data_IF_889812685156
#
_entry.id   IF_889812685156
#
_cell.length_a   1.000
_cell.length_b   1.000
_cell.length_c   1.000
_cell.angle_alpha   90.00
_cell.angle_beta   90.00
_cell.angle_gamma   90.00
#
_symmetry.space_group_name_H-M   'P 1'
#
loop_
_entity.id
_entity.type
_entity.pdbx_description
1 polymer ?
#
# COMPACT_ATOMS: atom_id res chain seq x y z
N UNK A 1 -48.12 -11.14 -27.63
CA UNK A 1 -46.86 -11.00 -28.10
C UNK A 1 -45.61 -10.19 -26.95
N UNK A 2 -45.12 -11.29 -26.27
CA UNK A 2 -44.18 -11.27 -24.46
C UNK A 2 -43.15 -11.12 -25.12
N UNK A 3 -42.48 -10.25 -25.00
CA UNK A 3 -41.09 -9.40 -25.26
C UNK A 3 -39.97 -10.56 -24.12
N UNK A 4 -39.18 -11.31 -24.62
CA UNK A 4 -38.14 -11.56 -24.06
C UNK A 4 -37.44 -10.71 -23.52
N UNK A 5 -37.19 -10.85 -22.40
CA UNK A 5 -36.34 -9.55 -21.80
C UNK A 5 -34.81 -10.11 -21.48
N UNK A 6 -34.24 -9.46 -21.91
CA UNK A 6 -32.38 -9.89 -21.93
C UNK A 6 -32.03 -10.20 -20.47
N UNK A 7 -31.58 -11.32 -20.47
CA UNK A 7 -31.02 -11.96 -19.03
C UNK A 7 -29.87 -11.10 -18.62
N UNK A 8 -30.20 -10.08 -17.71
CA UNK A 8 -28.78 -9.44 -17.06
C UNK A 8 -27.73 -10.21 -16.85
N UNK A 9 -26.50 -10.22 -17.95
CA UNK A 9 -24.90 -10.42 -17.64
C UNK A 9 -24.81 -10.68 -16.23
N UNK A 10 -25.20 -10.08 -15.26
CA UNK A 10 -24.40 -10.43 -13.38
C UNK A 10 -25.31 -12.42 -13.51
N UNK A 11 -26.61 -12.41 -14.25
CA UNK A 11 -26.63 -14.06 -13.56
C UNK A 11 -26.35 -15.04 -14.58
N UNK A 12 -25.37 -14.80 -15.55
CA UNK A 12 -24.94 -16.00 -16.80
C UNK A 12 -23.15 -16.21 -15.74
N UNK A 13 -23.07 -15.10 -15.28
CA UNK A 13 -21.47 -15.20 -14.79
C UNK A 13 -21.56 -15.91 -13.13
N UNK A 14 -22.60 -15.48 -12.63
CA UNK A 14 -23.11 -16.20 -10.98
C UNK A 14 -23.72 -17.57 -11.09
N UNK A 15 -24.00 -18.16 -11.80
CA UNK A 15 -24.48 -19.58 -12.71
C UNK A 15 -23.11 -20.12 -13.37
N UNK A 16 -22.01 -19.79 -13.85
CA UNK A 16 -20.87 -20.55 -13.78
C UNK A 16 -19.73 -20.39 -12.88
N UNK A 17 -19.86 -19.25 -12.15
CA UNK A 17 -19.04 -19.42 -10.71
C UNK A 17 -19.07 -20.48 -10.11
N UNK A 18 -20.21 -21.27 -9.82
CA UNK A 18 -21.01 -22.28 -9.03
C UNK A 18 -19.97 -23.57 -9.52
N UNK A 19 -19.17 -23.90 -10.89
CA UNK A 19 -18.74 -25.07 -11.09
C UNK A 19 -17.78 -24.90 -10.86
N UNK A 20 -17.34 -24.18 -10.97
CA UNK A 20 -15.39 -23.75 -10.85
C UNK A 20 -14.56 -24.07 -10.16
N UNK A 21 -13.92 -25.02 -9.89
CA UNK A 21 -13.01 -25.58 -8.40
C UNK A 21 -12.76 -24.22 -8.21
N UNK A 22 -12.43 -24.76 -6.70
CA UNK A 22 -11.87 -23.63 -5.61
C UNK A 22 -11.47 -22.91 -5.76
N UNK A 23 -9.87 -23.43 -6.60
CA UNK A 23 -8.59 -22.88 -6.67
C UNK A 23 -8.69 -22.01 -8.32
N UNK A 24 -9.42 -21.95 -9.45
CA UNK A 24 -9.91 -21.20 -10.35
C UNK A 24 -10.81 -20.03 -9.95
N UNK A 25 -11.71 -20.20 -9.13
CA UNK A 25 -12.43 -18.89 -8.14
C UNK A 25 -11.29 -18.51 -7.60
N UNK A 26 -10.87 -18.81 -7.19
CA UNK A 26 -9.29 -17.91 -6.12
C UNK A 26 -8.92 -17.19 -7.45
N UNK A 27 -7.98 -17.91 -8.21
CA UNK A 27 -7.41 -16.92 -9.35
C UNK A 27 -8.20 -16.12 -9.88
N UNK A 28 -9.21 -16.20 -10.26
CA UNK A 28 -10.53 -14.94 -11.18
C UNK A 28 -10.75 -13.98 -9.94
N UNK A 29 -10.81 -14.01 -8.68
CA UNK A 29 -10.87 -13.50 -7.74
C UNK A 29 -9.55 -12.33 -7.37
N UNK A 30 -8.00 -13.38 -7.51
CA UNK A 30 -7.15 -12.66 -7.29
C UNK A 30 -6.75 -11.79 -8.49
N UNK A 31 -6.82 -12.53 -9.96
CA UNK A 31 -7.21 -11.89 -11.30
C UNK A 31 -7.59 -10.54 -11.13
N UNK A 32 -9.20 -10.61 -10.46
CA UNK A 32 -10.03 -9.22 -10.80
C UNK A 32 -9.42 -8.19 -9.57
N UNK A 33 -9.35 -8.83 -8.40
CA UNK A 33 -8.39 -7.74 -7.44
C UNK A 33 -6.87 -7.22 -8.00
N UNK A 34 -6.64 -8.29 -8.91
CA UNK A 34 -5.01 -7.15 -9.25
C UNK A 34 -5.48 -6.58 -9.94
N UNK A 35 -6.34 -6.95 -11.41
CA UNK A 35 -6.64 -6.29 -12.66
C UNK A 35 -7.59 -5.21 -12.66
N UNK A 36 -8.66 -5.41 -11.70
CA UNK A 36 -9.70 -4.18 -11.89
C UNK A 36 -9.98 -3.80 -10.59
N UNK A 37 -9.30 -3.46 -9.55
CA UNK A 37 -9.42 -2.97 -8.54
C UNK A 37 -8.36 -1.16 -8.90
N UNK A 38 -8.43 0.06 -8.91
CA UNK A 38 -8.00 0.61 -9.11
C UNK A 38 -6.28 1.00 -8.30
N UNK A 39 -5.22 0.66 -8.87
CA UNK A 39 -4.31 0.76 -8.58
C UNK A 39 -3.78 1.99 -8.35
N UNK A 40 -2.76 2.41 -7.13
CA UNK A 40 -2.28 4.09 -7.27
C UNK A 40 -1.32 4.05 -8.54
N UNK A 41 -1.38 5.73 -9.37
CA UNK A 41 -0.47 5.72 -10.29
C UNK A 41 0.92 5.06 -9.71
N UNK A 42 2.19 5.18 -10.44
CA UNK A 42 3.43 4.93 -10.54
C UNK A 42 4.02 5.96 -9.27
N UNK A 43 3.64 7.11 -9.92
CA UNK A 43 3.95 8.33 -9.40
C UNK A 43 3.93 8.42 -8.32
N UNK A 44 2.26 8.20 -7.68
CA UNK A 44 2.02 8.61 -6.19
C UNK A 44 2.43 7.53 -5.40
N UNK A 45 3.20 6.04 -5.95
CA UNK A 45 3.63 5.30 -5.57
C UNK A 45 5.17 5.21 -4.82
N UNK A 46 5.84 6.21 -5.69
CA UNK A 46 7.19 6.45 -5.70
C UNK A 46 6.97 8.13 -4.45
N UNK A 47 5.97 8.64 -4.42
CA UNK A 47 5.81 9.91 -3.38
C UNK A 47 5.89 9.68 -1.97
N UNK A 48 5.13 8.50 -2.06
CA UNK A 48 4.34 7.74 -0.75
C UNK A 48 5.77 7.29 -0.12
N UNK A 49 6.51 6.48 -1.62
CA UNK A 49 7.72 6.01 -0.45
C UNK A 49 8.61 7.18 -0.12
N UNK A 50 8.91 7.88 -1.04
CA UNK A 50 9.34 9.37 -0.56
C UNK A 50 9.23 9.98 0.78
N UNK A 51 7.82 10.03 1.04
CA UNK A 51 6.97 10.31 1.95
C UNK A 51 7.71 9.33 3.11
N UNK A 52 7.66 8.04 3.16
CA UNK A 52 8.53 7.47 4.53
C UNK A 52 10.08 7.58 4.78
N UNK A 53 10.68 8.91 4.17
CA UNK A 53 12.16 9.05 4.29
C UNK A 53 12.93 8.10 3.22
N UNK A 54 12.64 7.26 2.33
CA UNK A 54 13.20 6.20 1.61
C UNK A 54 13.48 7.07 0.52
N UNK A 55 15.17 7.00 -0.73
CA UNK A 55 15.43 7.60 -1.66
C UNK A 55 14.74 7.01 -2.97
N UNK A 56 14.51 5.91 -2.99
CA UNK A 56 13.68 4.75 -4.68
C UNK A 56 12.25 4.08 -3.70
N UNK A 57 11.98 3.26 -4.51
CA UNK A 57 10.83 1.83 -4.26
C UNK A 57 11.70 1.11 -4.07
N UNK A 58 13.16 0.52 -4.25
CA UNK A 58 13.59 0.09 -4.22
C UNK A 58 14.61 -0.21 -3.23
N UNK A 59 14.53 0.73 -2.42
CA UNK A 59 15.60 1.08 -1.25
C UNK A 59 14.43 0.15 -0.01
N UNK A 60 13.28 1.46 -0.16
CA UNK A 60 12.13 0.43 0.54
C UNK A 60 12.14 -0.72 0.69
N UNK A 61 11.78 -1.42 -0.50
CA UNK A 61 11.61 -2.88 -0.76
C UNK A 61 12.68 -3.67 0.00
N UNK A 62 14.18 -3.26 -0.25
CA UNK A 62 14.98 -3.84 0.62
C UNK A 62 15.21 -3.73 1.84
N UNK A 63 14.68 -2.39 2.48
CA UNK A 63 14.75 -2.52 3.98
C UNK A 63 13.57 -3.03 4.61
N UNK A 64 12.07 -3.33 3.75
CA UNK A 64 10.98 -4.27 4.36
C UNK A 64 11.48 -5.55 4.16
N UNK A 65 12.39 -6.14 3.35
CA UNK A 65 12.82 -7.50 3.01
C UNK A 65 12.23 -8.02 2.37
N UNK A 66 11.33 -6.99 1.21
CA UNK A 66 10.65 -7.24 0.02
C UNK A 66 11.19 -7.76 -1.28
N UNK A 67 10.54 -8.97 -1.93
CA UNK A 67 12.01 -9.31 -3.14
C UNK A 67 11.90 -8.23 -4.35
N UNK A 68 12.80 -8.06 -5.09
CA UNK A 68 13.37 -6.95 -5.55
C UNK A 68 12.55 -7.00 -7.06
N UNK A 69 11.96 -7.93 -7.82
CA UNK A 69 11.13 -8.13 -8.49
C UNK A 69 9.91 -6.95 -8.15
N UNK A 70 9.34 -7.05 -6.71
CA UNK A 70 8.21 -6.10 -6.02
C UNK A 70 8.70 -4.82 -7.18
N UNK A 71 9.69 -3.79 -6.65
CA UNK A 71 10.15 -2.85 -6.99
C UNK A 71 10.26 -2.64 -7.80
N UNK A 72 10.45 -3.12 -9.22
CA UNK A 72 10.32 -3.16 -10.34
C UNK A 72 8.85 -2.87 -10.33
N UNK A 73 7.94 -4.25 -10.45
CA UNK A 73 6.45 -3.74 -10.61
C UNK A 73 5.94 -2.68 -9.97
N UNK A 74 6.00 -2.06 -8.93
CA UNK A 74 5.40 -0.83 -7.74
C UNK A 74 5.78 0.12 -9.01
N UNK A 75 7.08 0.11 -9.17
CA UNK A 75 7.50 1.58 -10.47
C UNK A 75 6.66 1.79 -11.74
N UNK A 76 6.61 0.10 -12.22
CA UNK A 76 5.64 0.24 -13.35
C UNK A 76 4.08 0.47 -13.22
N UNK A 77 3.78 -0.10 -12.44
CA UNK A 77 2.79 -0.32 -12.04
C UNK A 77 1.76 -0.04 -11.21
N UNK A 78 2.26 1.11 -10.35
CA UNK A 78 1.66 0.96 -9.20
C UNK A 78 1.32 0.38 -7.85
N UNK A 79 0.74 0.51 -7.12
CA UNK A 79 0.68 -0.60 -5.72
C UNK A 79 -1.14 -0.83 -5.60
N UNK A 80 -1.55 -1.57 -5.47
CA UNK A 80 -2.87 -1.66 -4.87
C UNK A 80 -3.18 -1.26 -3.47
N UNK A 81 -4.65 -0.59 -3.66
CA UNK A 81 -5.22 0.80 -2.49
C UNK A 81 -5.20 0.33 -1.37
N UNK A 82 -5.11 -1.20 -0.67
CA UNK A 82 -4.48 -1.72 0.54
C UNK A 82 -3.12 -1.72 0.89
N UNK A 83 -1.79 -1.47 -0.26
CA UNK A 83 -0.58 -1.24 0.24
C UNK A 83 -0.61 0.16 0.32
N UNK A 84 -1.33 0.92 -0.36
CA UNK A 84 -1.44 2.29 -0.33
C UNK A 84 -2.11 2.92 0.85
N UNK A 85 -2.35 2.43 1.28
CA UNK A 85 -3.73 2.48 3.04
C UNK A 85 -2.46 2.34 3.87
N UNK A 86 -1.80 1.07 3.90
CA UNK A 86 -0.62 1.02 4.41
C UNK A 86 0.62 1.56 4.80
N UNK A 87 0.81 1.93 3.59
CA UNK A 87 1.77 3.21 3.23
C UNK A 87 1.49 4.37 3.82
N UNK A 88 0.26 4.93 3.63
CA UNK A 88 -0.25 6.46 4.01
C UNK A 88 -0.20 6.28 5.17
N UNK A 89 -0.49 5.13 5.95
CA UNK A 89 -0.62 5.29 7.75
C UNK A 89 0.52 5.09 8.27
N UNK A 90 2.03 4.49 7.50
CA UNK A 90 2.91 4.35 8.11
C UNK A 90 3.54 5.85 7.79
N UNK A 91 3.09 6.71 6.58
CA UNK A 91 3.77 7.75 6.28
C UNK A 91 3.21 8.98 7.55
N UNK A 92 1.88 8.78 7.79
CA UNK A 92 0.97 9.83 9.10
C UNK A 92 2.08 9.35 10.44
N UNK A 93 2.14 8.02 10.70
CA UNK A 93 3.04 7.86 11.67
C UNK A 93 4.36 8.56 12.18
N UNK A 94 5.10 8.44 10.78
CA UNK A 94 6.65 8.57 10.64
C UNK A 94 6.27 10.53 10.96
N UNK A 95 5.45 11.06 10.11
CA UNK A 95 5.28 12.54 10.33
C UNK A 95 5.34 12.83 11.92
N UNK A 96 3.83 12.32 12.44
CA UNK A 96 3.22 12.54 14.03
C UNK A 96 4.79 12.37 14.71
N UNK A 97 5.36 11.49 15.07
CA UNK A 97 6.96 11.30 15.56
C UNK A 97 7.74 12.46 15.15
N UNK A 98 8.11 12.59 13.98
CA UNK A 98 8.54 13.99 13.24
C UNK A 98 8.22 15.31 14.33
N UNK A 99 7.24 15.75 14.36
CA UNK A 99 6.58 16.75 14.85
C UNK A 99 6.62 16.86 16.43
N UNK A 100 6.19 15.64 16.71
CA UNK A 100 6.16 15.62 18.21
C UNK A 100 7.85 15.75 18.72
N UNK A 101 9.35 15.03 17.96
CA UNK A 101 10.50 15.59 18.24
C UNK A 101 10.62 17.01 18.15
N UNK A 102 10.11 17.38 17.29
CA UNK A 102 10.51 18.78 17.09
C UNK A 102 9.37 20.02 18.40
N UNK A 103 8.53 18.96 18.29
CA UNK A 103 7.65 19.96 20.12
C UNK A 103 8.71 19.69 21.23
N UNK A 104 9.31 18.91 20.99
CA UNK A 104 9.82 18.26 22.12
C UNK A 104 10.68 18.96 21.90
N UNK A 105 11.90 19.34 21.52
CA UNK A 105 13.40 20.15 21.15
C UNK A 105 13.09 21.81 21.33
N UNK A 106 11.63 21.90 20.74
CA UNK A 106 11.46 23.58 21.00
C UNK A 106 11.01 24.02 22.69
N UNK A 107 10.58 22.81 22.64
CA UNK A 107 10.22 23.16 24.73
C UNK A 107 11.51 22.81 25.05
N UNK A 108 12.29 21.74 25.04
CA UNK A 108 12.85 21.88 25.98
C UNK A 108 14.65 21.99 25.61
N UNK A 109 15.07 23.28 24.24
CA UNK A 109 16.09 23.51 24.23
C UNK A 109 17.23 22.63 23.84
N UNK A 110 17.01 21.61 24.00
CA UNK A 110 18.02 20.60 24.13
C UNK A 110 17.34 19.20 22.99
N UNK A 111 18.20 19.04 22.23
CA UNK A 111 18.32 17.93 20.75
C UNK A 111 18.09 16.67 21.83
N UNK A 112 16.87 16.05 21.02
CA UNK A 112 16.35 14.62 21.43
C UNK A 112 17.15 13.24 21.61
N UNK A 113 18.74 13.62 21.17
CA UNK A 113 19.84 12.75 20.59
C UNK A 113 20.50 12.60 21.90
N UNK A 114 20.62 14.26 22.23
CA UNK A 114 21.30 14.45 23.45
C UNK A 114 20.92 14.34 25.03
N UNK A 115 19.24 14.52 24.84
CA UNK A 115 18.88 13.94 25.86
C UNK A 115 18.35 12.79 26.66
N UNK A 116 18.47 11.50 25.63
CA UNK A 116 18.45 10.57 25.59
C UNK A 116 19.91 9.49 26.20
N UNK A 117 20.91 10.47 25.26
CA UNK A 117 22.06 9.94 25.64
C UNK A 117 22.34 10.32 27.46
N UNK A 118 22.23 11.43 27.63
CA UNK A 118 22.96 12.27 29.37
C UNK A 118 21.48 11.31 30.09
N UNK A 119 20.89 10.31 29.49
CA UNK A 119 19.78 9.99 30.59
C UNK A 119 20.21 7.93 30.51
N UNK A 120 21.39 7.56 29.67
CA UNK A 120 21.86 6.43 29.05
C UNK A 120 20.48 5.59 28.56
N UNK A 121 20.04 5.99 27.67
CA UNK A 121 18.70 5.21 27.24
C UNK A 121 19.27 5.11 25.50
N UNK A 122 19.99 4.76 25.09
CA UNK A 122 20.74 5.17 23.38
C UNK A 122 22.44 5.14 24.03
#
# INVERSE_FOLDING_TARGET
MHAEKPESLPSAVGRTLGRVPADVRLIVQRFQDHALDPRSSPSETVELVRALGYRDVAAFCAAAGLPAHLAERWVRFGISTEMRQVLMLMASHRRAVADAVEEFEAATHAGLDDFMAERGLI
#
